data_IF_279273876036
#
_entry.id   IF_279273876036
#
_cell.length_a   1.000
_cell.length_b   1.000
_cell.length_c   1.000
_cell.angle_alpha   90.00
_cell.angle_beta   90.00
_cell.angle_gamma   90.00
#
_symmetry.space_group_name_H-M   'P 1'
#
loop_
_entity.id
_entity.type
_entity.pdbx_description
1 polymer ?
#
# COMPACT_ATOMS: atom_id res chain seq x y z
N UNK A 1 -4.04 0.76 -8.25
CA UNK A 1 -2.98 0.33 -9.26
C UNK A 1 -3.11 -0.87 -9.63
N UNK A 2 -3.66 -1.96 -11.07
CA UNK A 2 -3.74 -2.92 -11.00
C UNK A 2 -2.60 -4.00 -11.25
N UNK A 3 -1.52 -3.95 -11.21
CA UNK A 3 -0.33 -4.66 -10.79
C UNK A 3 -0.21 -5.61 -9.74
N UNK A 4 -0.30 -4.74 -8.20
CA UNK A 4 -0.39 -5.89 -7.30
C UNK A 4 -1.67 -6.70 -6.87
N UNK A 5 -2.66 -6.18 -7.36
CA UNK A 5 -3.45 -7.82 -6.80
C UNK A 5 -3.09 -9.24 -7.94
N UNK A 6 -3.06 -8.60 -9.19
CA UNK A 6 -2.08 -9.51 -10.29
C UNK A 6 -1.23 -10.41 -9.76
N UNK A 7 -0.20 -9.84 -8.80
CA UNK A 7 1.34 -10.44 -8.77
C UNK A 7 1.15 -11.40 -7.56
N UNK A 8 -0.01 -10.97 -6.78
CA UNK A 8 -0.09 -11.97 -5.62
C UNK A 8 -1.16 -13.45 -6.31
N UNK A 9 -1.64 -13.37 -7.61
CA UNK A 9 -2.03 -13.99 -8.42
C UNK A 9 -0.88 -15.27 -9.41
N UNK A 10 0.35 -14.56 -9.24
CA UNK A 10 0.98 -15.16 -10.50
C UNK A 10 1.22 -16.80 -9.78
N UNK A 11 1.39 -17.78 -10.51
CA UNK A 11 1.83 -19.16 -10.18
C UNK A 11 3.29 -19.02 -9.44
N UNK A 12 4.37 -17.88 -9.44
CA UNK A 12 5.62 -17.85 -9.01
C UNK A 12 5.48 -17.41 -7.39
N UNK A 13 3.97 -16.67 -7.40
CA UNK A 13 3.60 -16.12 -5.64
C UNK A 13 4.10 -17.23 -4.79
N UNK A 14 5.15 -16.72 -3.66
CA UNK A 14 5.56 -17.21 -2.46
C UNK A 14 5.71 -16.95 -1.32
N UNK A 15 4.45 -17.10 -0.47
CA UNK A 15 4.15 -16.68 0.42
C UNK A 15 5.45 -16.68 1.59
N UNK A 16 6.17 -16.01 1.98
CA UNK A 16 7.56 -15.95 3.13
C UNK A 16 7.22 -15.97 4.35
N UNK A 17 6.62 -17.11 5.18
CA UNK A 17 6.52 -16.39 6.48
C UNK A 17 6.77 -15.36 7.49
N UNK A 18 8.21 -15.30 7.31
CA UNK A 18 9.62 -14.54 7.94
C UNK A 18 9.24 -13.27 7.41
N UNK A 19 8.84 -12.91 6.04
CA UNK A 19 8.55 -11.53 5.85
C UNK A 19 7.33 -11.38 5.92
N UNK A 20 6.42 -12.03 6.16
CA UNK A 20 4.65 -11.53 5.96
C UNK A 20 4.65 -11.23 7.78
N UNK A 21 5.61 -11.71 8.62
CA UNK A 21 5.89 -11.37 10.01
C UNK A 21 6.42 -10.10 10.47
N UNK A 22 7.77 -9.49 9.58
CA UNK A 22 8.09 -8.65 10.17
C UNK A 22 7.05 -6.97 9.33
N UNK A 23 6.67 -7.83 8.39
CA UNK A 23 5.47 -6.83 7.42
C UNK A 23 4.48 -6.29 8.40
N UNK A 24 4.10 -7.22 9.50
CA UNK A 24 3.04 -7.24 10.22
C UNK A 24 3.18 -6.67 11.59
N UNK A 25 4.57 -6.79 12.01
CA UNK A 25 5.09 -6.12 13.09
C UNK A 25 5.36 -4.62 12.94
N UNK A 26 6.05 -4.31 11.64
CA UNK A 26 5.61 -2.95 10.85
C UNK A 26 4.42 -2.00 10.68
N UNK A 27 2.87 -2.73 10.78
CA UNK A 27 2.09 -2.69 10.64
C UNK A 27 1.35 -2.09 12.14
N UNK A 28 2.34 -2.95 13.03
CA UNK A 28 1.42 -2.57 14.22
C UNK A 28 2.05 -1.60 15.29
N UNK A 29 3.52 -1.56 14.83
CA UNK A 29 4.30 -0.43 15.40
C UNK A 29 3.45 0.75 15.05
N UNK A 30 3.47 0.82 13.68
CA UNK A 30 2.46 2.22 13.13
C UNK A 30 1.22 2.34 14.23
N UNK A 31 0.43 1.44 13.95
CA UNK A 31 -0.63 1.57 14.95
C UNK A 31 -0.20 2.20 16.44
N UNK A 32 0.62 1.93 16.57
CA UNK A 32 1.22 2.30 17.98
C UNK A 32 1.85 3.44 18.12
N UNK A 33 2.26 4.21 17.46
CA UNK A 33 2.65 5.86 16.95
C UNK A 33 1.78 6.46 16.74
N UNK A 34 2.33 7.74 17.32
CA UNK A 34 1.75 9.20 17.15
C UNK A 34 1.91 9.99 16.19
N UNK A 35 1.34 9.76 14.97
CA UNK A 35 1.33 10.20 13.53
C UNK A 35 1.39 11.76 13.45
N UNK A 36 1.41 12.86 14.32
CA UNK A 36 1.74 13.86 14.48
C UNK A 36 3.03 13.98 14.51
N UNK A 37 3.55 13.15 15.36
CA UNK A 37 5.41 13.27 15.87
C UNK A 37 6.01 12.33 14.61
N UNK A 38 5.54 12.08 13.47
CA UNK A 38 6.36 11.28 12.60
C UNK A 38 6.38 11.91 11.55
N UNK A 39 7.60 11.98 10.51
CA UNK A 39 8.41 12.93 9.88
C UNK A 39 7.25 12.29 8.35
N UNK A 40 6.87 13.32 7.67
CA UNK A 40 5.64 12.42 6.57
C UNK A 40 7.07 11.93 5.19
N UNK A 41 7.99 12.19 5.73
CA UNK A 41 8.84 11.47 4.74
C UNK A 41 9.15 9.46 5.10
N UNK A 42 9.21 9.59 6.39
CA UNK A 42 9.01 8.24 7.21
C UNK A 42 7.41 7.68 6.69
N UNK A 43 6.50 7.90 6.84
CA UNK A 43 5.31 7.66 6.47
C UNK A 43 4.77 7.12 4.96
N UNK A 44 5.57 8.06 4.24
CA UNK A 44 5.24 8.00 2.77
C UNK A 44 6.33 6.79 2.39
N UNK A 45 7.47 6.63 2.72
CA UNK A 45 8.67 5.00 2.93
C UNK A 45 7.72 4.24 3.34
N UNK A 46 7.12 4.30 4.55
CA UNK A 46 6.54 2.85 5.05
C UNK A 46 5.46 2.53 4.58
N UNK A 47 4.44 3.29 3.65
CA UNK A 47 3.52 2.93 2.84
C UNK A 47 3.43 2.30 1.49
N UNK A 48 5.03 2.73 1.09
CA UNK A 48 5.39 2.10 -0.27
C UNK A 48 6.03 0.73 0.07
N UNK A 49 7.24 0.68 1.27
CA UNK A 49 7.64 -0.30 1.21
C UNK A 49 6.80 -2.04 1.82
N UNK A 50 5.48 -2.03 2.29
CA UNK A 50 4.85 -2.75 1.78
C UNK A 50 4.19 -3.43 0.95
N UNK A 51 3.88 -2.60 0.23
CA UNK A 51 3.74 -2.54 -1.42
C UNK A 51 4.76 -3.39 -2.16
N UNK A 52 5.81 -2.46 -1.82
CA UNK A 52 6.98 -3.35 -2.45
C UNK A 52 7.75 -4.41 -2.18
N UNK A 53 7.41 -5.02 -1.31
CA UNK A 53 7.67 -6.21 0.01
C UNK A 53 6.77 -6.97 -0.69
N UNK A 54 5.55 -6.87 -0.71
CA UNK A 54 4.75 -8.01 -1.11
C UNK A 54 4.43 -8.11 -2.71
N UNK A 55 4.94 -7.18 -3.01
CA UNK A 55 5.00 -7.43 -5.20
C UNK A 55 6.68 -8.61 -5.49
N UNK A 56 7.10 -7.88 -4.52
CA UNK A 56 8.76 -9.11 -4.80
C UNK A 56 8.07 -10.90 -4.34
N UNK A 57 7.40 -10.92 -3.65
CA UNK A 57 6.65 -12.13 -3.41
C UNK A 57 6.55 -12.62 -4.77
N UNK A 58 6.04 -12.07 -5.30
CA UNK A 58 5.64 -12.35 -7.02
C UNK A 58 6.69 -13.27 -7.32
N UNK A 59 7.49 -13.08 -6.95
CA UNK A 59 9.19 -13.56 -8.26
C UNK A 59 9.32 -13.14 -9.27
N UNK A 60 8.08 -12.39 -9.99
CA UNK A 60 8.66 -11.17 -10.97
C UNK A 60 8.87 -9.83 -10.83
N UNK A 61 10.44 -9.55 -11.16
CA UNK A 61 10.73 -8.32 -11.32
C UNK A 61 10.19 -6.94 -12.22
N UNK A 62 9.62 -7.80 -13.15
CA UNK A 62 9.11 -6.32 -13.90
C UNK A 62 7.58 -5.95 -13.47
N UNK A 63 7.36 -6.28 -12.16
CA UNK A 63 6.22 -6.17 -11.27
C UNK A 63 7.07 -5.17 -10.26
N UNK A 64 7.78 -5.81 -9.58
CA UNK A 64 8.46 -4.83 -8.68
C UNK A 64 9.25 -3.68 -9.28
N UNK A 65 9.96 -3.61 -10.33
CA UNK A 65 10.30 -2.56 -11.37
C UNK A 65 9.44 -1.50 -11.59
N UNK A 66 7.80 -1.95 -12.00
CA UNK A 66 7.18 -1.54 -12.42
C UNK A 66 6.28 -0.21 -11.00
N UNK A 67 6.44 -1.12 -9.42
CA UNK A 67 5.86 -0.27 -8.47
C UNK A 67 6.73 0.71 -8.15
N UNK A 68 7.96 0.46 -8.11
CA UNK A 68 9.24 1.84 -7.66
C UNK A 68 8.96 2.61 -8.43
N UNK A 69 9.04 2.58 -9.88
CA UNK A 69 8.63 3.20 -10.93
C UNK A 69 7.38 4.44 -10.51
N UNK A 70 6.59 3.60 -10.17
CA UNK A 70 4.90 4.34 -10.25
C UNK A 70 5.12 5.01 -8.86
N UNK A 71 5.57 4.28 -7.36
CA UNK A 71 5.65 4.97 -6.22
C UNK A 71 6.68 6.00 -6.48
N UNK A 72 7.53 6.25 -7.20
CA UNK A 72 8.60 7.42 -7.42
C UNK A 72 8.01 8.53 -7.93
N UNK A 73 7.25 8.48 -8.95
CA UNK A 73 6.64 9.37 -10.07
C UNK A 73 5.20 9.70 -8.41
N UNK A 74 4.34 9.41 -7.86
CA UNK A 74 3.66 10.01 -6.70
C UNK A 74 4.16 10.44 -5.72
N UNK A 75 5.82 10.08 -5.49
CA UNK A 75 6.22 11.06 -4.29
C UNK A 75 6.33 12.26 -5.11
N UNK A 76 6.50 12.58 -6.46
CA UNK A 76 6.90 14.07 -6.34
C UNK A 76 5.73 15.07 -6.77
N UNK A 77 4.67 14.25 -6.54
CA UNK A 77 3.30 14.54 -6.47
C UNK A 77 2.53 14.90 -5.05
N UNK A 78 3.04 14.60 -4.07
CA UNK A 78 2.52 13.73 -2.51
C UNK A 78 3.55 15.04 -1.56
N UNK A 79 3.98 15.78 -1.80
CA UNK A 79 4.73 16.84 -1.19
C UNK A 79 3.81 18.08 -0.66
N UNK A 80 2.99 17.89 -1.25
CA UNK A 80 2.04 19.05 -0.47
C UNK A 80 0.44 18.76 -0.24
N UNK A 81 0.60 17.14 0.11
CA UNK A 81 -0.51 16.53 0.73
C UNK A 81 -0.76 16.67 2.17
N UNK A 82 -2.29 17.02 2.62
CA UNK A 82 -1.66 16.61 4.41
C UNK A 82 -2.15 15.72 4.91
N UNK A 83 -1.34 15.12 5.91
CA UNK A 83 -1.33 14.08 6.30
C UNK A 83 -2.79 13.59 7.01
N UNK A 84 -2.94 12.80 6.81
CA UNK A 84 -4.77 11.68 8.14
C UNK A 84 -4.23 11.17 8.50
N UNK A 85 -4.12 10.89 9.76
CA UNK A 85 -4.12 9.88 10.74
C UNK A 85 -4.56 8.72 10.72
N UNK A 86 -6.30 9.35 10.76
CA UNK A 86 -7.63 8.32 10.56
C UNK A 86 -7.09 7.21 9.16
N UNK A 87 -6.74 7.51 7.99
CA UNK A 87 -6.66 7.48 6.85
C UNK A 87 -5.14 5.83 6.88
N UNK A 88 -4.58 6.98 7.57
CA UNK A 88 -2.93 6.00 8.00
C UNK A 88 -3.52 4.62 8.86
N UNK A 89 -3.98 4.89 9.65
CA UNK A 89 -4.25 3.65 10.59
C UNK A 89 -5.44 2.91 10.25
N UNK A 90 -6.22 3.06 9.13
CA UNK A 90 -7.40 2.49 8.22
C UNK A 90 -6.77 1.42 7.34
N UNK A 91 -5.46 2.45 6.72
CA UNK A 91 -4.28 1.41 5.99
C UNK A 91 -3.88 0.62 6.76
N UNK A 92 -2.89 0.32 7.55
CA UNK A 92 -2.32 -0.27 8.58
C UNK A 92 -3.13 -1.23 8.88
N UNK A 93 -4.58 -1.31 9.08
CA UNK A 93 -5.52 -2.05 9.56
C UNK A 93 -5.77 -3.25 7.94
N UNK A 94 -6.17 -2.70 7.26
CA UNK A 94 -6.38 -3.52 6.11
C UNK A 94 -4.69 -4.23 5.54
N UNK A 95 -3.75 -3.42 5.67
CA UNK A 95 -2.46 -4.09 5.55
C UNK A 95 -2.51 -5.57 5.99
N UNK A 96 -2.47 -5.09 7.48
CA UNK A 96 -2.67 -6.54 8.31
C UNK A 96 -3.90 -7.42 8.17
N UNK A 97 -5.11 -7.41 7.41
CA UNK A 97 -5.69 -8.31 7.07
C UNK A 97 -5.02 -9.08 5.67
N UNK A 98 -4.38 -8.37 5.23
CA UNK A 98 -4.04 -8.93 3.64
C UNK A 98 -2.85 -9.98 4.23
N UNK A 99 -2.20 -9.12 5.39
CA UNK A 99 -1.11 -10.06 5.80
C UNK A 99 -1.98 -11.84 6.44
N UNK A 100 -2.64 -11.72 7.42
CA UNK A 100 -3.33 -12.27 7.28
C UNK A 100 -3.52 -13.34 6.53
N UNK A 101 -4.41 -13.13 5.64
CA UNK A 101 -4.99 -13.78 4.40
C UNK A 101 -3.87 -14.49 3.88
N UNK A 102 -2.58 -14.05 2.89
CA UNK A 102 -1.20 -14.38 2.55
C UNK A 102 -0.66 -15.57 3.56
N UNK A 103 -0.56 -15.29 4.71
CA UNK A 103 -0.12 -16.27 5.79
C UNK A 103 -0.85 -17.88 5.80
N UNK A 104 -2.09 -17.82 5.75
CA UNK A 104 -3.48 -18.59 5.81
C UNK A 104 -3.26 -19.17 4.28
N UNK A 105 -2.94 -18.67 3.17
CA UNK A 105 -2.78 -19.26 1.84
C UNK A 105 -3.75 -18.91 1.18
N UNK A 106 -4.73 -18.11 1.23
CA UNK A 106 -6.05 -17.42 1.02
C UNK A 106 -5.72 -16.32 -0.17
N UNK A 107 -5.11 -16.92 -1.23
CA UNK A 107 -4.47 -15.85 -2.10
C UNK A 107 -5.39 -14.69 -2.84
N UNK A 108 -6.15 -15.50 -3.24
CA UNK A 108 -7.95 -15.07 -4.02
C UNK A 108 -8.46 -14.22 -3.17
N UNK A 109 -8.48 -13.80 -1.82
CA UNK A 109 -9.10 -13.59 -0.72
C UNK A 109 -8.04 -12.21 -0.58
N UNK A 110 -6.89 -12.41 -0.26
CA UNK A 110 -5.93 -11.46 -0.49
C UNK A 110 -5.66 -10.45 -1.47
N UNK A 111 -5.49 -11.16 -2.57
CA UNK A 111 -5.70 -10.04 -3.95
C UNK A 111 -7.00 -9.84 -4.12
N UNK A 112 -8.27 -9.90 -3.60
CA UNK A 112 -9.53 -9.08 -3.64
C UNK A 112 -9.14 -7.67 -2.25
N UNK A 113 -9.06 -8.20 -1.04
CA UNK A 113 -8.74 -7.43 -0.09
C UNK A 113 -7.21 -5.93 -0.57
N UNK A 114 -6.44 -6.55 -1.40
CA UNK A 114 -5.72 -5.35 -1.92
C UNK A 114 -6.15 -4.61 -3.16
N UNK A 115 -7.10 -5.04 -3.93
CA UNK A 115 -7.81 -4.31 -4.76
C UNK A 115 -8.62 -3.78 -4.08
N UNK A 116 -9.48 -4.04 -2.97
CA UNK A 116 -10.21 -3.11 -2.23
C UNK A 116 -9.32 -1.57 -1.34
N UNK A 117 -8.46 -2.34 -1.29
CA UNK A 117 -7.49 -1.25 -0.15
C UNK A 117 -6.98 -0.54 -1.64
N UNK A 118 -6.37 -0.69 -2.72
CA UNK A 118 -6.02 0.73 -3.75
C UNK A 118 -7.48 1.01 -4.15
N UNK A 119 -8.66 1.07 -4.42
CA UNK A 119 -9.62 1.73 -4.60
C UNK A 119 -9.80 2.22 -4.11
N UNK A 120 -10.09 2.26 -2.61
CA UNK A 120 -10.08 2.88 -1.42
C UNK A 120 -9.16 4.59 -1.25
N UNK A 121 -7.63 3.95 -1.29
CA UNK A 121 -6.87 5.30 -1.59
C UNK A 121 -7.01 5.72 -2.60
N UNK A 122 -7.64 5.73 -4.11
CA UNK A 122 -8.21 6.34 -5.35
C UNK A 122 -9.34 7.26 -5.11
N UNK A 123 -10.39 6.41 -5.17
CA UNK A 123 -11.68 7.61 -4.66
C UNK A 123 -11.79 8.55 -3.91
N UNK A 124 -10.70 8.70 -2.72
CA UNK A 124 -10.76 9.72 -2.06
C UNK A 124 -9.65 10.90 -2.37
N UNK A 125 -8.83 10.81 -3.39
CA UNK A 125 -7.59 11.25 -3.95
C UNK A 125 -8.63 12.42 -4.89
N UNK A 126 -9.32 12.04 -6.16
CA UNK A 126 -10.36 12.34 -6.63
C UNK A 126 -11.28 12.78 -6.25
N UNK A 127 -11.88 12.91 -4.63
CA UNK A 127 -12.45 13.78 -4.38
C UNK A 127 -11.99 15.22 -3.82
N UNK A 128 -10.95 15.27 -3.55
CA UNK A 128 -9.77 16.54 -3.28
C UNK A 128 -9.61 17.15 -4.81
N UNK A 129 -9.89 16.58 -5.32
CA UNK A 129 -9.41 17.55 -6.39
C UNK A 129 -10.82 18.95 -6.95
N UNK A 130 -10.76 19.88 -6.62
CA UNK A 130 -11.48 21.41 -6.40
C UNK A 130 -12.34 20.98 -7.66
N UNK A 131 -13.39 21.10 -8.05
CA UNK A 131 -14.45 21.55 -9.60
C UNK A 131 -14.23 23.15 -9.46
N UNK A 132 -13.21 23.32 -9.34
CA UNK A 132 -13.06 25.08 -9.67
C UNK A 132 -11.80 26.09 -10.43
N UNK A 133 -11.83 25.53 -11.64
CA UNK A 133 -10.72 26.47 -12.73
C UNK A 133 -11.32 26.06 -14.11
N UNK A 134 -12.50 26.96 -14.65
CA UNK A 134 -12.45 27.12 -15.82
C UNK A 134 -13.44 28.17 -15.73
N UNK A 135 -13.21 29.47 -15.54
CA UNK A 135 -14.19 30.88 -16.05
C UNK A 135 -13.22 31.12 -17.27
N UNK A 136 -14.36 30.49 -18.37
CA UNK A 136 -14.04 31.20 -20.11
C UNK A 136 -14.90 32.25 -20.28
#
# INVERSE_FOLDING_TARGET
MTIEPAAILEPTFTPDRKRLTELRDDQERLLETDVEKLRLERLLNTGSDFHESLIQLSGNPFFHMSLVQANRMRRLLEYRAKLDADRLYSQCRQHIEIIDLLAAGELIEASYALKKHLQGALAKKTGSRRPDLVDF
#
